data_IF_610161843911
#
_entry.id   IF_610161843911
#
_cell.length_a   1.000
_cell.length_b   1.000
_cell.length_c   1.000
_cell.angle_alpha   90.00
_cell.angle_beta   90.00
_cell.angle_gamma   90.00
#
_symmetry.space_group_name_H-M   'P 1'
#
loop_
_entity.id
_entity.type
_entity.pdbx_description
1 polymer ?
#
# COMPACT_ATOMS: atom_id res chain seq x y z
N UNK A 1 -12.13 2.19 22.94
CA UNK A 1 -12.79 1.83 21.54
C UNK A 1 -12.22 1.23 21.10
N UNK A 2 -12.75 0.36 20.06
CA UNK A 2 -11.86 -0.61 19.28
C UNK A 2 -10.87 0.20 18.43
N UNK A 3 -9.84 -0.04 18.53
CA UNK A 3 -8.78 0.48 17.74
C UNK A 3 -9.27 -0.54 16.39
N UNK A 4 -9.81 0.53 14.94
CA UNK A 4 -10.02 -0.59 14.08
C UNK A 4 -8.55 -1.03 13.00
N UNK A 5 -8.22 -1.57 13.39
CA UNK A 5 -7.03 -2.55 13.05
C UNK A 5 -7.42 -3.25 11.56
N UNK A 6 -6.13 -2.73 10.57
CA UNK A 6 -6.88 -2.85 9.11
C UNK A 6 -5.16 -3.57 8.63
N UNK A 7 -5.71 -4.01 7.92
CA UNK A 7 -4.58 -5.47 6.70
C UNK A 7 -4.63 -5.11 5.54
N UNK A 8 -3.20 -5.20 4.72
CA UNK A 8 -3.28 -5.02 3.16
C UNK A 8 -2.99 -6.70 3.26
N UNK A 9 -3.75 -6.88 2.17
CA UNK A 9 -3.58 -8.73 1.92
C UNK A 9 -3.33 -9.12 0.58
N UNK A 10 -2.07 -9.45 0.38
CA UNK A 10 -1.98 -10.10 -1.28
C UNK A 10 -2.94 -10.78 -1.69
N UNK A 11 -3.60 -10.58 -3.12
CA UNK A 11 -4.69 -11.18 -3.87
C UNK A 11 -4.46 -12.29 -4.59
N UNK A 12 -2.84 -12.61 -4.61
CA UNK A 12 -2.33 -13.49 -5.76
C UNK A 12 -2.94 -14.59 -4.99
N UNK A 13 -2.44 -16.03 -6.56
CA UNK A 13 -2.98 -17.42 -6.03
C UNK A 13 -1.44 -18.25 -5.44
N UNK A 14 -0.52 -17.58 -5.76
CA UNK A 14 0.69 -18.04 -5.11
C UNK A 14 1.89 -16.79 -4.72
N UNK A 15 1.54 -16.31 -3.55
CA UNK A 15 2.11 -15.33 -2.83
C UNK A 15 1.95 -15.26 -1.68
N UNK A 16 3.01 -14.79 -0.50
CA UNK A 16 3.19 -14.45 0.43
C UNK A 16 1.76 -13.66 1.24
N UNK A 17 1.22 -14.50 1.77
CA UNK A 17 -0.11 -14.04 2.73
C UNK A 17 0.81 -13.17 3.72
N UNK A 18 0.61 -11.90 3.48
CA UNK A 18 1.11 -11.07 4.21
C UNK A 18 -0.04 -10.57 5.65
N UNK A 19 -0.04 -11.35 6.81
CA UNK A 19 -0.88 -11.02 7.36
C UNK A 19 -1.03 -9.89 8.08
N UNK A 20 -0.17 -9.30 8.25
CA UNK A 20 0.47 -8.23 9.39
C UNK A 20 -0.84 -7.26 9.42
N UNK A 21 -1.07 -6.84 10.69
CA UNK A 21 -1.73 -5.85 11.44
C UNK A 21 -1.26 -4.62 11.34
N UNK A 22 -2.04 -3.80 10.85
CA UNK A 22 -1.37 -2.28 11.14
C UNK A 22 -2.00 -1.40 11.85
N UNK A 23 -1.57 -0.92 12.91
CA UNK A 23 -2.03 0.03 13.47
C UNK A 23 -2.09 1.31 12.96
N UNK A 24 -2.81 2.70 13.65
CA UNK A 24 -2.42 3.79 13.00
C UNK A 24 -1.19 4.08 13.26
N UNK A 25 -0.66 5.56 12.33
CA UNK A 25 0.59 5.91 12.53
C UNK A 25 1.85 4.93 11.40
N UNK A 26 1.02 3.33 10.93
CA UNK A 26 1.88 2.67 9.83
C UNK A 26 2.21 3.52 9.19
N UNK A 27 3.40 3.44 8.61
CA UNK A 27 4.19 3.73 7.02
C UNK A 27 4.64 2.60 5.86
N UNK A 28 4.01 1.87 5.07
CA UNK A 28 4.88 1.04 4.38
C UNK A 28 5.45 1.45 3.32
N UNK A 29 6.10 1.30 2.36
CA UNK A 29 7.32 1.78 1.58
C UNK A 29 7.30 0.38 0.11
N UNK A 30 7.32 0.33 -0.72
CA UNK A 30 8.14 0.29 -2.01
C UNK A 30 8.99 0.75 -2.39
N UNK A 31 10.32 0.03 -2.77
CA UNK A 31 11.17 0.88 -3.67
C UNK A 31 11.42 0.00 -5.12
N UNK A 32 11.66 1.30 -5.93
CA UNK A 32 11.52 0.50 -7.54
C UNK A 32 12.36 -0.69 -7.65
N UNK A 33 13.43 -0.79 -6.66
CA UNK A 33 14.35 -2.27 -6.40
C UNK A 33 13.56 -3.28 -5.88
N UNK A 34 12.48 -3.42 -5.22
CA UNK A 34 12.13 -3.88 -4.34
C UNK A 34 10.30 -4.16 -4.71
N UNK A 35 9.77 -3.74 -5.81
CA UNK A 35 8.45 -2.98 -5.61
C UNK A 35 7.70 -4.41 -4.98
N UNK A 36 7.85 -5.61 -4.70
CA UNK A 36 7.03 -6.65 -4.35
C UNK A 36 7.10 -7.17 -3.29
N UNK A 37 8.37 -5.97 -2.26
CA UNK A 37 8.18 -6.59 -1.02
C UNK A 37 8.01 -5.29 0.14
N UNK A 38 7.34 -4.88 0.92
CA UNK A 38 6.63 -4.20 1.45
C UNK A 38 8.30 -4.10 2.57
N UNK A 39 8.63 -2.62 2.67
CA UNK A 39 9.42 -2.41 4.10
C UNK A 39 9.11 -1.23 5.17
N UNK A 40 9.21 -1.72 6.24
CA UNK A 40 8.34 -0.97 7.35
C UNK A 40 9.49 0.15 8.18
N UNK A 41 10.38 0.74 7.60
CA UNK A 41 11.00 1.25 8.35
C UNK A 41 11.46 3.18 7.24
N UNK A 42 12.14 3.80 7.89
CA UNK A 42 12.95 5.49 7.37
C UNK A 42 13.37 5.07 6.16
N UNK A 43 13.33 4.45 4.94
CA UNK A 43 13.83 4.79 3.94
C UNK A 43 14.68 5.87 3.68
N UNK A 44 15.49 6.11 3.26
CA UNK A 44 16.14 7.62 2.57
C UNK A 44 15.04 7.75 1.36
N UNK A 45 14.09 9.11 1.62
CA UNK A 45 13.06 9.73 0.22
C UNK A 45 13.74 9.30 -1.17
N UNK A 46 14.76 9.02 -2.09
CA UNK A 46 14.70 9.02 -2.83
C UNK A 46 14.78 7.45 -3.70
N UNK A 47 14.56 6.76 -2.72
CA UNK A 47 14.00 5.13 -2.98
C UNK A 47 13.01 4.67 -2.64
N UNK A 48 12.04 6.14 -2.62
CA UNK A 48 10.92 4.97 -2.67
C UNK A 48 9.77 5.48 -3.71
N UNK A 49 9.00 4.51 -4.31
CA UNK A 49 8.57 4.61 -5.38
C UNK A 49 6.76 4.18 -5.33
N UNK A 50 6.55 3.76 -4.27
CA UNK A 50 4.93 3.72 -3.31
C UNK A 50 5.21 3.75 -2.05
N UNK A 51 4.04 4.77 -1.76
CA UNK A 51 4.03 4.96 -0.32
C UNK A 51 2.31 4.39 0.51
N UNK A 52 1.79 3.55 1.10
CA UNK A 52 1.03 3.63 1.96
C UNK A 52 0.61 4.24 3.45
N UNK A 53 0.58 5.31 4.14
CA UNK A 53 0.29 5.51 5.02
C UNK A 53 -0.77 5.62 5.55
N UNK A 54 -1.23 4.83 7.05
CA UNK A 54 -2.00 5.10 7.76
C UNK A 54 -1.92 6.18 8.85
N UNK A 55 -3.47 7.08 8.39
CA UNK A 55 -3.40 7.94 9.47
C UNK A 55 -4.85 7.49 10.07
N UNK A 56 -5.36 8.34 11.19
CA UNK A 56 -6.03 7.60 12.26
C UNK A 56 -7.56 7.05 11.50
N UNK A 57 -8.08 7.71 10.35
CA UNK A 57 -9.41 7.33 9.66
C UNK A 57 -8.74 6.88 8.06
N UNK A 58 -8.27 7.11 7.37
CA UNK A 58 -8.25 6.63 6.23
C UNK A 58 -6.53 5.95 5.92
N UNK A 59 -6.19 5.06 4.92
CA UNK A 59 -4.96 5.02 4.58
C UNK A 59 -5.06 5.89 3.12
N UNK A 60 -3.74 6.13 2.62
CA UNK A 60 -3.12 7.05 1.95
C UNK A 60 -2.38 6.64 1.06
N UNK A 61 -1.98 6.55 -0.30
CA UNK A 61 -0.91 6.13 -0.75
C UNK A 61 -0.66 6.47 -1.58
N UNK A 62 0.42 6.73 -1.98
CA UNK A 62 1.03 7.59 -3.15
C UNK A 62 2.17 7.28 -3.84
N UNK A 63 1.93 7.62 -5.36
CA UNK A 63 2.73 7.06 -6.57
C UNK A 63 4.14 8.07 -6.72
N UNK A 64 5.02 7.22 -6.31
CA UNK A 64 6.32 8.32 -6.08
C UNK A 64 7.17 8.12 -7.22
N UNK A 65 6.79 7.41 -8.58
CA UNK A 65 7.81 6.84 -9.10
C UNK A 65 6.84 7.46 -11.04
N UNK A 66 7.76 7.73 -11.57
CA UNK A 66 7.55 8.10 -12.98
C UNK A 66 7.72 6.94 -14.09
N UNK A 67 7.97 6.17 -13.33
CA UNK A 67 8.24 4.58 -14.52
C UNK A 67 7.28 3.56 -14.28
N UNK A 68 6.68 3.39 -12.92
CA UNK A 68 6.21 1.81 -12.43
C UNK A 68 4.90 2.56 -11.79
N UNK A 69 3.54 1.96 -12.59
CA UNK A 69 2.46 2.11 -12.90
C UNK A 69 1.79 1.69 -11.17
N UNK A 70 0.99 2.40 -10.58
CA UNK A 70 0.20 1.90 -9.81
C UNK A 70 -1.30 2.49 -10.18
N UNK A 71 -2.13 1.76 -9.67
CA UNK A 71 -3.82 1.45 -10.22
C UNK A 71 -4.36 0.91 -8.68
N UNK A 72 -5.97 1.69 -8.14
CA UNK A 72 -6.48 1.45 -7.23
C UNK A 72 -7.89 1.17 -7.84
N UNK A 73 -8.75 -0.02 -7.85
CA UNK A 73 -10.05 -0.55 -8.61
C UNK A 73 -10.03 0.12 -9.92
N UNK A 74 -8.24 -0.61 -10.72
CA UNK A 74 -8.62 -0.32 -12.07
C UNK A 74 -8.04 0.87 -12.55
N UNK A 75 -8.12 2.44 -11.56
CA UNK A 75 -7.89 3.43 -12.26
C UNK A 75 -6.52 3.88 -12.37
N UNK A 76 -5.59 3.95 -13.23
CA UNK A 76 -4.31 4.22 -13.25
C UNK A 76 -3.84 5.87 -11.97
N UNK A 77 -3.06 5.39 -11.03
CA UNK A 77 -2.41 6.69 -10.63
C UNK A 77 -1.51 7.56 -11.24
N UNK A 78 -1.78 8.95 -11.33
CA UNK A 78 -1.04 9.51 -12.06
C UNK A 78 0.78 9.54 -11.10
N UNK A 79 1.73 9.87 -11.72
CA UNK A 79 3.02 9.94 -10.90
C UNK A 79 2.94 11.56 -10.11
N UNK A 80 3.65 11.13 -8.95
CA UNK A 80 3.27 12.00 -7.49
C UNK A 80 2.17 12.53 -7.00
N UNK A 81 1.22 11.49 -7.25
CA UNK A 81 -0.25 11.84 -6.79
C UNK A 81 -0.52 11.10 -5.64
N UNK A 82 -1.72 11.50 -4.79
CA UNK A 82 -1.81 10.94 -3.31
C UNK A 82 -3.74 10.02 -3.63
N UNK A 83 -3.64 9.32 -2.73
CA UNK A 83 -5.11 8.95 -2.93
C UNK A 83 -5.71 8.30 -1.84
N UNK A 84 -6.88 8.67 -1.33
CA UNK A 84 -7.58 7.85 -0.26
C UNK A 84 -7.91 6.59 -0.60
N UNK A 85 -7.68 5.78 0.16
CA UNK A 85 -8.34 4.20 0.30
C UNK A 85 -9.53 4.31 1.37
N UNK A 86 -9.98 3.18 0.21
CA UNK A 86 -10.81 2.81 1.27
C UNK A 86 -11.05 0.75 1.39
N UNK A 87 -12.27 0.98 2.78
CA UNK A 87 -12.38 -0.58 2.45
C UNK A 87 -12.89 -1.04 1.36
N UNK A 88 -11.74 -2.53 1.13
CA UNK A 88 -12.19 -3.42 -0.02
C UNK A 88 -11.59 -2.41 -1.37
N UNK A 89 -10.99 -1.75 -1.37
CA UNK A 89 -9.92 -1.37 -2.43
C UNK A 89 -9.38 -2.03 -2.88
N UNK A 90 -8.62 -1.96 -4.34
CA UNK A 90 -7.44 -3.05 -4.46
C UNK A 90 -7.04 -2.08 -5.57
N UNK A 91 -5.69 -2.51 -4.84
CA UNK A 91 -4.17 -2.15 -5.53
C UNK A 91 -3.09 -2.92 -6.60
N UNK A 92 -3.08 -2.32 -7.65
CA UNK A 92 -2.07 -2.93 -8.63
C UNK A 92 -0.93 -2.42 -8.53
N UNK A 93 0.17 -3.11 -8.58
CA UNK A 93 1.20 -2.52 -8.04
C UNK A 93 2.65 -3.65 -8.11
N UNK A 94 3.49 -3.13 -8.90
CA UNK A 94 4.76 -4.48 -9.28
C UNK A 94 4.63 -5.85 -9.00
N UNK A 95 3.80 -6.03 -10.13
CA UNK A 95 3.20 -7.15 -10.72
C UNK A 95 2.70 -7.91 -9.41
N UNK A 96 1.86 -7.32 -8.39
CA UNK A 96 1.65 -7.59 -7.27
C UNK A 96 -0.11 -7.06 -7.28
N UNK A 97 -0.72 -7.68 -6.74
CA UNK A 97 -2.68 -7.21 -6.23
C UNK A 97 -2.67 -7.08 -4.92
N UNK A 98 -3.39 -6.56 -4.20
CA UNK A 98 -3.30 -5.97 -3.16
C UNK A 98 -4.36 -5.37 -2.19
N UNK A 99 -5.47 -5.77 -1.40
CA UNK A 99 -6.44 -5.52 -0.89
C UNK A 99 -6.38 -5.25 0.38
N UNK A 100 -6.98 -3.27 0.62
CA UNK A 100 -7.32 -3.25 1.69
C UNK A 100 -8.20 -2.97 2.31
N UNK A 101 -8.30 -4.64 4.15
CA UNK A 101 -9.08 -4.58 4.21
C UNK A 101 -9.60 -4.65 5.97
N UNK A 102 -10.68 -4.41 6.80
CA UNK A 102 -10.80 -4.35 8.20
C UNK A 102 -10.36 -5.65 8.89
N UNK A 103 -9.61 -5.36 9.79
CA UNK A 103 -8.93 -6.34 10.39
C UNK A 103 -10.90 -7.23 11.27
N UNK A 104 -11.19 -8.28 11.43
CA UNK A 104 -12.01 -8.83 11.67
C UNK A 104 -12.00 -9.66 13.02
#
# INVERSE_FOLDING_TARGET
>A
MKQDMWELRKIQSQGITDNAQYPAGTYIVFTAAAPYIPLFEQHGKDDIALSLVRHEEAWWIVNHSDELCCAVNEQVMEPHHRMRLNDGDTIEWGLSSWCLAPHQ
#
